data_IF_427184459280
#
_entry.id   IF_427184459280
#
_cell.length_a   1.000
_cell.length_b   1.000
_cell.length_c   1.000
_cell.angle_alpha   90.00
_cell.angle_beta   90.00
_cell.angle_gamma   90.00
#
_symmetry.space_group_name_H-M   'P 1'
#
loop_
_entity.id
_entity.type
_entity.pdbx_description
1 polymer ?
#
# COMPACT_ATOMS: atom_id res chain seq x y z
N UNK A 1 12.62 -6.04 -0.34
CA UNK A 1 11.69 -7.38 0.07
C UNK A 1 12.41 -8.45 0.47
N UNK A 2 13.56 -7.82 2.03
CA UNK A 2 14.33 -8.75 3.00
C UNK A 2 13.85 -8.74 4.42
N UNK A 3 12.26 -8.98 4.59
CA UNK A 3 11.53 -8.96 5.72
C UNK A 3 10.53 -10.03 6.10
N UNK A 4 9.83 -10.73 4.77
CA UNK A 4 9.00 -11.50 4.91
C UNK A 4 9.59 -12.99 4.94
N UNK A 5 9.02 -14.08 5.61
CA UNK A 5 9.61 -15.58 5.44
C UNK A 5 8.46 -16.17 4.92
N UNK A 6 7.48 -15.70 4.31
CA UNK A 6 6.29 -15.78 3.50
C UNK A 6 6.97 -16.61 1.76
N UNK A 7 6.82 -17.31 1.63
CA UNK A 7 7.44 -17.67 0.23
C UNK A 7 6.33 -17.28 -0.87
N UNK A 8 7.72 -16.44 -1.60
CA UNK A 8 6.87 -15.71 -2.83
C UNK A 8 8.09 -16.21 -4.09
N UNK A 9 6.68 -15.99 -5.34
CA UNK A 9 6.68 -16.49 -6.50
C UNK A 9 7.73 -15.46 -6.83
N UNK A 10 8.71 -15.81 -8.05
CA UNK A 10 9.74 -15.07 -8.89
C UNK A 10 8.81 -14.11 -9.61
N UNK A 11 9.33 -12.71 -9.63
CA UNK A 11 8.57 -11.80 -10.40
C UNK A 11 8.64 -11.63 -11.58
N UNK A 12 7.94 -11.37 -12.43
CA UNK A 12 8.48 -10.77 -13.62
C UNK A 12 8.96 -9.47 -13.69
N UNK A 13 9.58 -9.37 -14.84
CA UNK A 13 10.34 -7.98 -14.66
C UNK A 13 9.70 -6.75 -15.29
N UNK A 14 9.33 -6.05 -15.12
CA UNK A 14 8.49 -4.83 -15.43
C UNK A 14 8.87 -4.62 -16.62
N UNK A 15 10.02 -4.58 -17.12
CA UNK A 15 10.31 -4.64 -18.83
C UNK A 15 9.72 -5.62 -19.42
N UNK A 16 9.73 -6.68 -19.15
CA UNK A 16 9.25 -7.62 -20.22
C UNK A 16 7.55 -7.55 -20.16
N UNK A 17 7.29 -7.31 -18.94
CA UNK A 17 5.61 -6.58 -18.55
C UNK A 17 4.99 -5.77 -19.92
N UNK A 18 6.00 -4.59 -19.86
CA UNK A 18 5.52 -3.20 -20.62
C UNK A 18 6.04 -3.77 -21.94
N UNK A 19 6.75 -4.55 -22.55
CA UNK A 19 6.93 -5.12 -23.60
C UNK A 19 5.79 -5.90 -24.42
N UNK A 20 5.08 -6.75 -23.65
CA UNK A 20 3.94 -7.85 -23.99
C UNK A 20 2.82 -6.50 -24.14
N UNK A 21 2.79 -5.45 -23.05
CA UNK A 21 1.60 -4.59 -23.00
C UNK A 21 1.36 -3.87 -24.56
N UNK A 22 2.71 -3.70 -24.87
CA UNK A 22 2.94 -2.26 -26.09
C UNK A 22 2.70 -3.00 -27.14
N UNK A 23 3.39 -4.46 -27.08
CA UNK A 23 2.82 -5.30 -28.44
C UNK A 23 1.31 -5.97 -28.35
N UNK A 24 0.70 -5.09 -27.78
CA UNK A 24 -1.14 -5.86 -27.56
C UNK A 24 -1.12 -7.45 -27.62
N UNK A 25 0.15 -7.95 -26.43
CA UNK A 25 0.11 -9.31 -25.76
C UNK A 25 -0.40 -9.87 -25.20
N UNK A 26 -1.71 -8.87 -24.13
CA UNK A 26 -1.85 -9.04 -22.80
C UNK A 26 -2.13 -10.13 -22.32
N UNK A 27 -2.68 -11.27 -23.43
CA UNK A 27 -3.69 -12.43 -23.15
C UNK A 27 -2.01 -13.59 -22.80
N UNK A 28 -0.98 -13.44 -23.61
CA UNK A 28 0.45 -14.01 -23.47
C UNK A 28 0.83 -13.37 -21.85
N UNK A 29 0.95 -12.74 -21.59
CA UNK A 29 0.89 -12.11 -19.82
C UNK A 29 0.30 -12.59 -19.25
N UNK A 30 -1.31 -12.67 -19.39
CA UNK A 30 -2.10 -13.75 -18.48
C UNK A 30 -1.89 -15.28 -17.98
N UNK A 31 -1.34 -15.63 -19.50
CA UNK A 31 -1.03 -17.35 -19.16
C UNK A 31 0.51 -17.10 -19.01
N UNK A 32 1.18 -16.37 -18.55
CA UNK A 32 2.62 -16.51 -18.04
C UNK A 32 2.39 -16.38 -16.29
N UNK A 33 1.28 -15.22 -16.12
CA UNK A 33 0.63 -15.33 -14.56
C UNK A 33 -0.11 -16.45 -14.07
N UNK A 34 -0.57 -16.73 -14.88
CA UNK A 34 -1.37 -18.39 -14.64
C UNK A 34 -0.85 -18.76 -14.27
N UNK A 35 0.32 -19.36 -15.57
CA UNK A 35 1.27 -20.43 -15.50
C UNK A 35 2.31 -20.38 -13.66
N UNK A 36 2.91 -19.32 -13.63
CA UNK A 36 3.51 -18.50 -12.63
C UNK A 36 2.51 -19.22 -11.01
N UNK A 37 1.29 -18.99 -11.07
CA UNK A 37 0.39 -19.20 -9.95
C UNK A 37 0.52 -20.62 -9.86
N UNK A 38 -0.01 -21.31 -10.61
CA UNK A 38 -0.06 -22.75 -10.44
C UNK A 38 1.32 -23.43 -10.24
N UNK A 39 2.51 -23.19 -10.72
CA UNK A 39 3.85 -23.64 -10.20
C UNK A 39 4.53 -23.54 -8.81
N UNK A 40 3.78 -22.21 -8.61
CA UNK A 40 4.26 -21.76 -6.92
C UNK A 40 2.89 -22.41 -5.90
N UNK A 41 1.92 -22.43 -6.16
CA UNK A 41 0.74 -22.40 -4.78
C UNK A 41 0.38 -23.95 -4.82
N UNK A 42 0.90 -24.69 -5.75
CA UNK A 42 0.60 -25.86 -5.44
C UNK A 42 -0.05 -26.45 -3.53
N UNK A 43 0.97 -26.22 -3.07
CA UNK A 43 0.53 -26.48 -1.78
C UNK A 43 -0.17 -25.68 -0.65
N UNK A 44 -0.41 -24.26 -1.20
CA UNK A 44 -0.99 -23.21 -0.28
C UNK A 44 -2.36 -23.48 -0.13
N UNK A 45 -2.71 -22.84 0.73
CA UNK A 45 -4.55 -22.91 1.29
C UNK A 45 -4.69 -21.52 1.12
N UNK A 46 -3.99 -20.49 0.86
CA UNK A 46 -4.46 -18.93 1.12
C UNK A 46 -2.90 -18.17 0.10
N UNK A 47 -3.48 -17.73 -0.70
CA UNK A 47 -2.68 -16.94 -2.16
C UNK A 47 -2.65 -15.35 -1.97
N UNK A 48 -1.75 -14.47 -1.51
CA UNK A 48 -2.17 -13.09 -1.27
C UNK A 48 -1.15 -12.82 -2.72
N UNK A 49 -2.34 -11.97 -3.58
CA UNK A 49 -1.54 -11.42 -4.62
C UNK A 49 -1.56 -9.74 -4.61
N UNK A 50 -0.30 -9.18 -4.73
CA UNK A 50 -0.59 -8.09 -4.42
C UNK A 50 -0.47 -7.31 -5.42
N UNK A 51 -1.49 -6.49 -4.99
CA UNK A 51 -1.82 -5.40 -6.70
C UNK A 51 -0.36 -4.40 -7.22
N UNK A 52 -0.43 -4.05 -8.36
CA UNK A 52 0.47 -2.99 -8.90
C UNK A 52 0.11 -1.61 -8.21
N UNK A 53 0.73 -0.84 -7.83
CA UNK A 53 0.29 0.38 -7.29
C UNK A 53 0.29 1.25 -8.77
N UNK A 54 -1.04 2.15 -8.99
CA UNK A 54 -1.09 3.10 -9.91
C UNK A 54 0.25 4.17 -9.93
N UNK A 55 0.81 4.72 -10.95
CA UNK A 55 1.89 5.66 -10.70
C UNK A 55 1.72 6.32 -12.56
N UNK A 56 2.43 7.77 -12.14
CA UNK A 56 2.56 8.10 -13.66
C UNK A 56 3.17 7.44 -14.56
N UNK A 57 4.08 6.26 -14.13
CA UNK A 57 4.94 5.76 -15.40
C UNK A 57 3.92 4.33 -15.44
N UNK A 58 2.99 4.24 -14.27
CA UNK A 58 2.50 3.23 -14.53
C UNK A 58 0.71 2.83 -14.67
N UNK A 59 0.33 3.41 -15.93
CA UNK A 59 -1.41 3.80 -15.97
C UNK A 59 -1.66 2.84 -16.20
N UNK A 60 -0.91 1.62 -16.86
CA UNK A 60 -1.97 0.34 -17.12
C UNK A 60 -2.06 -0.21 -15.71
N UNK A 61 -1.31 0.19 -14.82
CA UNK A 61 -1.89 -0.75 -13.55
C UNK A 61 -3.15 -1.64 -12.68
N UNK A 62 -4.18 -0.19 -12.91
CA UNK A 62 -4.99 -0.08 -12.95
C UNK A 62 -6.09 -1.46 -13.49
N UNK A 63 -6.06 -1.27 -14.85
CA UNK A 63 -6.89 -2.55 -15.73
C UNK A 63 -6.60 -3.59 -15.96
N UNK A 64 -4.61 -3.51 -15.37
CA UNK A 64 -3.65 -5.03 -15.18
C UNK A 64 -4.47 -5.54 -14.01
N UNK A 65 -4.35 -4.64 -12.97
CA UNK A 65 -4.98 -5.39 -11.91
C UNK A 65 -6.38 -6.48 -11.54
N UNK A 66 -7.05 -5.40 -12.14
CA UNK A 66 -8.38 -6.13 -12.65
C UNK A 66 -8.37 -7.33 -13.15
N UNK A 67 -7.67 -7.75 -14.82
CA UNK A 67 -7.46 -8.67 -15.84
C UNK A 67 -6.79 -9.59 -15.11
N UNK A 68 -5.46 -9.59 -13.84
CA UNK A 68 -5.38 -10.42 -13.16
C UNK A 68 -5.97 -11.29 -12.10
N UNK A 69 -6.62 -10.14 -11.32
CA UNK A 69 -7.68 -10.50 -10.25
C UNK A 69 -9.23 -11.98 -10.95
N UNK A 70 -9.70 -11.49 -12.20
CA UNK A 70 -10.26 -11.80 -13.02
C UNK A 70 -9.91 -13.26 -13.78
N UNK A 71 -8.72 -13.13 -14.07
CA UNK A 71 -7.71 -14.41 -14.89
C UNK A 71 -7.85 -15.36 -13.71
N UNK A 72 -7.54 -14.57 -12.34
CA UNK A 72 -7.20 -16.00 -11.65
C UNK A 72 -8.33 -16.28 -10.20
N UNK A 73 -9.76 -15.66 -11.22
CA UNK A 73 -10.78 -15.71 -10.15
C UNK A 73 -10.31 -15.35 -8.55
N UNK A 74 -9.81 -14.06 -8.57
CA UNK A 74 -9.33 -13.81 -7.22
C UNK A 74 -10.46 -13.44 -6.34
N UNK A 75 -10.76 -13.16 -5.40
CA UNK A 75 -11.43 -12.16 -4.70
C UNK A 75 -10.43 -10.86 -4.50
N UNK A 76 -11.17 -9.07 -4.13
CA UNK A 76 -10.31 -8.59 -4.68
C UNK A 76 -10.97 -7.86 -2.83
N UNK A 77 -9.63 -7.13 -2.14
CA UNK A 77 -10.04 -6.51 -1.25
C UNK A 77 -9.10 -5.25 -1.50
N UNK A 78 -9.56 -3.87 -1.62
CA UNK A 78 -8.87 -2.56 -1.81
C UNK A 78 -8.39 -2.11 -0.39
N UNK A 79 -7.39 -1.60 -0.75
CA UNK A 79 -6.20 -1.36 0.58
C UNK A 79 -6.78 0.55 0.04
N UNK A 80 -6.99 1.31 0.84
CA UNK A 80 -7.49 2.60 0.74
C UNK A 80 -6.63 3.62 1.93
N UNK A 81 -6.14 4.87 1.49
CA UNK A 81 -6.01 5.67 2.75
C UNK A 81 -6.74 6.48 2.88
N UNK A 82 -7.32 7.11 4.13
CA UNK A 82 -7.99 8.51 3.91
C UNK A 82 -7.44 9.55 3.52
N UNK A 83 -6.28 10.27 3.82
CA UNK A 83 -5.26 11.35 3.44
C UNK A 83 -6.33 12.47 3.59
N UNK A 84 -6.72 13.52 2.98
CA UNK A 84 -7.67 14.56 3.20
C UNK A 84 -9.01 14.64 2.99
N UNK A 85 -9.45 13.14 3.10
CA UNK A 85 -10.90 12.85 2.36
C UNK A 85 -12.06 13.30 3.45
N UNK A 86 -13.11 13.54 3.31
CA UNK A 86 -14.06 13.94 4.46
C UNK A 86 -14.94 12.01 4.19
N UNK A 87 -15.45 11.59 5.32
CA UNK A 87 -16.11 10.48 4.83
C UNK A 87 -16.78 10.63 3.54
N UNK A 88 -17.54 11.07 3.26
CA UNK A 88 -18.44 11.36 1.72
C UNK A 88 -17.37 11.37 0.86
N UNK A 89 -16.11 12.36 0.83
CA UNK A 89 -15.47 11.76 -0.36
C UNK A 89 -14.59 10.74 -0.12
N UNK A 90 -14.53 10.00 0.44
CA UNK A 90 -13.53 8.52 1.12
C UNK A 90 -15.06 7.85 0.63
N UNK A 91 -16.11 7.47 0.47
CA UNK A 91 -17.17 6.65 0.00
C UNK A 91 -17.09 7.16 -1.34
N UNK A 92 -16.81 8.21 -2.31
CA UNK A 92 -17.20 7.97 -3.65
C UNK A 92 -15.52 8.14 -4.25
N UNK A 93 -14.83 7.89 -3.41
CA UNK A 93 -13.52 7.55 -4.00
C UNK A 93 -13.62 5.57 -3.95
N UNK A 94 -14.23 4.98 -3.12
CA UNK A 94 -14.14 3.44 -2.89
C UNK A 94 -15.34 3.26 -4.08
N UNK A 95 -16.44 4.05 -4.07
CA UNK A 95 -17.49 3.36 -5.43
C UNK A 95 -16.51 3.84 -7.23
N UNK A 96 -16.08 5.24 -7.06
CA UNK A 96 -15.08 4.98 -8.26
C UNK A 96 -14.11 3.70 -8.33
N UNK A 97 -13.33 3.58 -6.84
CA UNK A 97 -12.66 2.31 -7.59
C UNK A 97 -13.31 1.17 -8.05
N UNK A 98 -14.35 0.66 -7.25
CA UNK A 98 -14.96 -0.48 -7.86
C UNK A 98 -15.91 -0.25 -9.14
N UNK A 99 -16.07 0.77 -9.15
CA UNK A 99 -16.60 0.95 -10.70
C UNK A 99 -15.61 0.84 -11.87
N UNK A 100 -14.03 1.22 -11.39
CA UNK A 100 -13.32 0.28 -12.17
C UNK A 100 -12.80 -1.11 -12.10
N UNK A 101 -13.29 -1.74 -11.65
CA UNK A 101 -13.12 -3.22 -11.16
C UNK A 101 -14.51 -3.70 -11.61
N UNK A 102 -15.51 -3.41 -12.48
CA UNK A 102 -16.38 -4.09 -13.18
C UNK A 102 -17.79 -3.46 -12.06
N UNK A 103 -17.60 -2.60 -11.23
CA UNK A 103 -19.00 -2.04 -10.48
C UNK A 103 -19.56 -2.96 -9.35
N UNK A 104 -20.88 -2.76 -9.70
CA UNK A 104 -21.60 -3.52 -8.07
C UNK A 104 -21.88 -5.20 -9.22
N UNK A 105 -21.27 -5.38 -10.22
CA UNK A 105 -22.08 -6.31 -10.82
C UNK A 105 -20.73 -7.42 -10.13
N UNK A 106 -19.32 -7.10 -10.14
CA UNK A 106 -18.11 -7.35 -9.87
C UNK A 106 -18.61 -8.08 -8.59
N UNK A 107 -18.90 -9.42 -8.00
CA UNK A 107 -19.22 -9.92 -6.91
C UNK A 107 -17.82 -10.26 -6.21
N UNK A 108 -16.66 -10.49 -7.03
CA UNK A 108 -15.57 -10.81 -6.38
C UNK A 108 -14.97 -9.33 -5.46
N UNK A 109 -15.56 -8.81 -5.66
CA UNK A 109 -14.94 -7.26 -4.34
C UNK A 109 -15.60 -7.44 -3.24
N UNK A 110 -14.36 -7.97 -2.45
CA UNK A 110 -14.83 -8.79 -0.98
C UNK A 110 -14.84 -7.68 -0.21
N UNK A 111 -14.17 -6.39 -0.34
CA UNK A 111 -14.39 -5.01 0.36
C UNK A 111 -13.10 -4.53 0.18
N UNK A 112 -13.23 -3.68 1.33
CA UNK A 112 -11.76 -2.33 1.48
C UNK A 112 -11.59 -2.24 2.84
N UNK A 113 -10.03 -1.84 3.07
CA UNK A 113 -9.50 -1.79 4.34
C UNK A 113 -8.85 -0.12 3.86
N UNK A 114 -9.18 0.46 5.10
CA UNK A 114 -8.86 2.45 5.41
C UNK A 114 -7.76 1.88 6.23
N UNK A 115 -6.42 2.22 5.64
CA UNK A 115 -5.38 1.87 6.09
C UNK A 115 -4.96 4.04 6.71
N UNK A 116 -4.45 3.45 7.75
CA UNK A 116 -3.64 5.07 8.11
C UNK A 116 -4.65 6.07 8.39
N UNK A 117 -5.69 5.46 8.81
CA UNK A 117 -7.02 6.06 9.32
C UNK A 117 -6.51 7.25 10.16
N UNK A 118 -7.31 8.66 10.40
CA UNK A 118 -6.74 9.80 11.07
C UNK A 118 -5.54 10.28 11.13
N UNK A 119 -4.42 9.60 10.14
CA UNK A 119 -3.26 10.26 10.06
C UNK A 119 -3.33 11.59 9.83
N UNK A 120 -2.14 12.46 10.87
CA UNK A 120 -1.92 13.88 9.97
C UNK A 120 -1.17 13.70 8.83
N UNK A 121 -1.68 15.11 7.70
CA UNK A 121 -1.57 14.89 6.50
C UNK A 121 -1.62 16.23 6.34
N UNK A 122 -0.31 16.46 5.21
CA UNK A 122 -0.54 18.66 4.29
C UNK A 122 -1.76 18.24 3.85
N UNK A 123 -1.67 19.57 2.95
CA UNK A 123 -2.69 20.24 2.03
C UNK A 123 -2.69 18.89 0.86
N UNK A 124 -2.29 18.62 0.31
CA UNK A 124 -1.87 17.02 -0.48
C UNK A 124 -1.91 15.86 -0.06
N UNK A 125 -2.63 15.80 1.26
CA UNK A 125 -3.02 13.97 1.86
C UNK A 125 -1.57 13.08 2.18
N UNK A 126 -0.71 13.61 1.94
CA UNK A 126 0.80 12.78 2.20
C UNK A 126 0.93 12.93 3.90
N UNK A 127 1.17 11.90 3.94
CA UNK A 127 1.92 11.38 5.77
C UNK A 127 3.12 11.84 5.36
N UNK A 128 3.05 13.20 6.66
CA UNK A 128 4.68 13.51 6.46
C UNK A 128 5.09 12.80 7.67
N UNK A 129 5.82 11.58 8.17
CA UNK A 129 6.68 10.97 8.95
C UNK A 129 7.86 11.52 9.81
N UNK A 130 8.78 12.80 8.52
CA UNK A 130 9.72 13.79 9.09
C UNK A 130 9.19 14.27 10.24
N UNK A 131 10.18 14.40 11.15
CA UNK A 131 10.40 14.91 12.59
C UNK A 131 10.76 16.45 12.54
N UNK A 132 11.37 16.90 11.30
CA UNK A 132 11.47 18.11 11.31
C UNK A 132 10.62 19.63 11.35
N UNK A 133 9.74 19.09 10.20
CA UNK A 133 8.34 19.87 10.88
C UNK A 133 7.56 20.50 12.01
N UNK A 134 7.86 19.70 13.04
CA UNK A 134 7.17 19.32 14.54
C UNK A 134 7.69 21.12 14.59
N UNK A 135 9.05 21.76 14.14
CA UNK A 135 9.32 23.04 14.31
C UNK A 135 8.88 24.05 13.50
N UNK A 136 8.73 23.86 12.28
CA UNK A 136 7.91 24.98 11.03
C UNK A 136 6.87 25.12 11.38
N UNK A 137 6.39 26.34 11.71
CA UNK A 137 4.76 26.55 11.50
C UNK A 137 4.26 27.07 10.70
N UNK A 138 4.61 26.97 9.37
CA UNK A 138 4.37 27.05 8.19
C UNK A 138 3.48 25.55 7.64
N UNK A 139 3.44 24.67 7.87
CA UNK A 139 2.56 23.73 7.47
C UNK A 139 1.83 22.76 8.80
N UNK A 140 0.46 23.31 8.80
CA UNK A 140 -0.21 22.97 9.83
C UNK A 140 -1.09 21.61 9.21
N UNK A 141 -0.24 20.42 10.02
CA UNK A 141 -1.12 19.24 9.45
C UNK A 141 -2.57 19.09 10.32
N UNK A 142 -3.11 18.64 9.38
CA UNK A 142 -4.75 18.60 9.12
C UNK A 142 -5.04 17.31 9.76
N UNK A 143 -6.11 16.71 10.72
CA UNK A 143 -6.47 15.66 11.04
C UNK A 143 -7.92 15.75 10.77
N UNK A 144 -8.39 15.27 9.62
CA UNK A 144 -10.00 14.87 9.86
C UNK A 144 -10.32 13.70 10.60
N UNK A 145 -11.38 13.74 11.59
CA UNK A 145 -11.80 12.91 11.97
C UNK A 145 -12.94 11.81 11.63
N UNK A 146 -12.60 10.45 11.65
CA UNK A 146 -13.55 9.69 11.34
C UNK A 146 -13.67 8.60 12.17
N UNK A 147 -14.83 8.55 12.52
CA UNK A 147 -15.32 7.63 13.82
C UNK A 147 -15.20 6.20 12.71
N UNK A 148 -14.64 5.23 12.91
CA UNK A 148 -14.24 3.68 12.59
C UNK A 148 -15.51 3.23 12.63
N UNK A 149 -16.31 3.28 13.28
CA UNK A 149 -18.02 2.62 13.37
C UNK A 149 -18.73 3.09 12.39
N UNK A 150 -18.39 4.18 11.99
CA UNK A 150 -19.14 5.23 11.21
C UNK A 150 -18.67 4.52 9.53
N UNK A 151 -17.80 4.40 9.15
CA UNK A 151 -17.15 4.07 7.76
C UNK A 151 -17.84 2.96 7.39
N UNK A 152 -18.50 2.10 8.30
CA UNK A 152 -19.62 0.69 7.33
C UNK A 152 -20.77 1.10 6.78
N UNK A 153 -21.16 2.52 7.85
CA UNK A 153 -22.72 2.51 7.61
C UNK A 153 -23.13 3.37 6.63
N UNK A 154 -22.14 3.65 5.45
CA UNK A 154 -21.60 4.23 4.23
C UNK A 154 -21.26 4.07 3.26
N UNK A 155 -20.56 3.21 3.72
CA UNK A 155 -19.63 2.21 2.30
C UNK A 155 -19.95 1.88 1.38
N UNK A 156 -20.27 2.04 -0.14
CA UNK A 156 -20.49 1.39 -0.85
C UNK A 156 -19.91 -0.07 -0.72
N UNK A 157 -19.18 -0.56 -0.27
CA UNK A 157 -18.43 -1.86 -0.24
C UNK A 157 -18.23 -2.51 1.73
N UNK A 158 -18.13 -3.41 1.88
CA UNK A 158 -17.67 -3.86 3.07
C UNK A 158 -16.53 -3.70 3.46
N UNK A 159 -16.41 -2.25 4.86
CA UNK A 159 -15.33 -2.19 5.76
C UNK A 159 -14.94 -3.24 6.26
N UNK A 160 -13.61 -4.04 5.82
CA UNK A 160 -13.27 -5.12 6.23
C UNK A 160 -11.92 -4.75 7.54
N UNK A 161 -11.77 -3.61 7.25
CA UNK A 161 -10.67 -3.16 8.61
C UNK A 161 -10.20 -1.47 8.15
N UNK A 162 -10.16 -0.71 9.70
CA UNK A 162 -9.89 0.49 9.73
C UNK A 162 -8.36 0.42 10.32
N UNK A 163 -7.15 0.59 9.98
CA UNK A 163 -5.83 0.47 10.79
C UNK A 163 -5.68 2.20 11.37
N UNK A 164 -6.01 2.34 12.37
CA UNK A 164 -5.68 3.41 12.90
C UNK A 164 -4.07 4.30 12.41
N UNK A 165 -3.67 5.44 12.46
CA UNK A 165 -2.67 6.12 12.33
C UNK A 165 -2.08 5.53 13.87
N UNK A 166 -0.63 4.87 13.71
CA UNK A 166 0.42 4.80 14.38
C UNK A 166 1.91 4.64 13.94
N UNK A 167 2.32 5.92 14.70
CA UNK A 167 3.76 5.81 14.46
C UNK A 167 4.54 4.89 14.79
N UNK A 168 4.29 4.19 15.59
CA UNK A 168 5.05 2.78 16.04
C UNK A 168 4.77 1.70 15.03
N UNK A 169 3.67 1.92 14.42
CA UNK A 169 3.41 0.66 13.05
C UNK A 169 4.47 1.22 12.09
N UNK A 170 4.63 2.71 11.69
CA UNK A 170 5.67 3.36 10.49
C UNK A 170 6.77 3.78 10.99
N UNK A 171 7.38 3.14 12.14
CA UNK A 171 8.74 3.66 12.54
C UNK A 171 9.47 2.47 12.31
N UNK A 172 10.10 2.98 11.43
CA UNK A 172 11.60 2.16 10.76
C UNK A 172 12.36 1.30 12.07
N UNK A 173 13.08 0.15 12.87
CA UNK A 173 13.63 -0.58 13.22
C UNK A 173 15.24 0.18 13.57
N UNK A 174 16.11 0.62 14.76
CA UNK A 174 17.45 1.39 14.04
C UNK A 174 18.03 0.22 13.33
N UNK A 175 18.24 -1.45 13.41
CA UNK A 175 18.94 -2.07 12.90
C UNK A 175 18.54 -1.73 11.45
N UNK A 176 17.21 -1.83 10.40
CA UNK A 176 16.87 -1.42 9.54
C UNK A 176 17.97 -0.48 8.60
N UNK A 177 17.75 0.26 9.16
CA UNK A 177 18.45 1.80 9.03
C UNK A 177 20.47 1.48 9.32
N UNK A 178 20.47 1.12 10.37
CA UNK A 178 22.09 0.41 9.86
C UNK A 178 22.45 -0.56 8.56
N UNK A 179 21.44 -1.00 8.56
CA UNK A 179 21.74 -2.57 7.33
C UNK A 179 21.84 -1.52 5.95
N UNK A 180 20.87 -0.69 6.19
CA UNK A 180 20.48 0.69 4.80
C UNK A 180 21.87 1.40 4.85
N UNK A 181 22.29 1.93 5.60
CA UNK A 181 23.30 3.20 5.63
C UNK A 181 24.69 2.05 5.27
N UNK A 182 24.86 1.01 5.67
CA UNK A 182 26.03 0.13 5.76
C UNK A 182 27.17 0.77 7.08
N UNK A 183 26.10 1.03 8.25
CA UNK A 183 26.48 1.91 9.46
C UNK A 183 28.00 1.04 9.95
N UNK A 184 28.70 1.02 10.75
CA UNK A 184 29.30 0.41 11.69
C UNK A 184 28.30 0.84 13.53
N UNK A 185 28.15 -0.32 13.62
CA UNK A 185 27.44 -0.23 14.72
C UNK A 185 28.21 -0.38 16.41
N UNK A 186 28.66 0.75 17.21
CA UNK A 186 29.39 1.07 18.29
C UNK A 186 28.51 0.32 19.26
N UNK A 187 27.70 0.25 19.66
CA UNK A 187 26.99 -0.45 20.38
C UNK A 187 25.42 -1.04 19.98
N UNK A 188 25.62 -2.52 20.39
CA UNK A 188 23.95 -3.09 19.61
C UNK A 188 22.89 -2.96 20.62
N UNK A 189 23.45 -2.86 21.80
CA UNK A 189 21.86 -2.72 23.00
C UNK A 189 20.74 -3.86 22.44
N UNK A 190 19.39 -3.21 22.18
CA UNK A 190 18.38 -3.73 22.22
C UNK A 190 18.09 -3.34 20.71
N UNK A 191 19.10 -2.77 19.11
CA UNK A 191 18.81 -2.14 18.13
C UNK A 191 18.02 -3.57 17.40
N UNK A 192 17.82 -4.37 17.43
CA UNK A 192 16.89 -5.58 17.00
C UNK A 192 15.72 -5.08 17.21
N UNK A 193 14.92 -4.70 18.31
CA UNK A 193 13.97 -4.47 18.31
C UNK A 193 13.55 -2.71 18.58
N UNK A 194 14.53 -2.08 18.62
CA UNK A 194 14.07 -0.69 19.19
C UNK A 194 13.92 -0.02 17.82
N UNK A 195 12.65 0.91 17.82
CA UNK A 195 12.44 2.01 16.34
C UNK A 195 12.77 3.34 17.02
N UNK A 196 13.63 3.70 15.38
CA UNK A 196 13.42 5.25 15.59
C UNK A 196 12.36 5.78 15.66
N UNK A 197 12.28 7.17 16.85
CA UNK A 197 11.44 7.92 16.99
C UNK A 197 11.92 9.06 17.07
N UNK A 198 12.71 9.67 16.21
CA UNK A 198 13.22 11.02 15.94
C UNK A 198 14.33 11.57 15.03
N UNK A 199 14.36 11.85 14.20
CA UNK A 199 15.57 12.31 13.32
C UNK A 199 16.09 13.77 13.30
N UNK A 200 17.29 13.99 13.92
CA UNK A 200 17.63 15.13 14.10
C UNK A 200 18.88 15.86 13.03
N UNK A 201 19.27 16.65 11.90
CA UNK A 201 19.69 17.29 11.25
C UNK A 201 20.69 18.07 11.96
N UNK A 202 21.48 17.74 12.34
CA UNK A 202 22.26 19.31 12.90
C UNK A 202 23.70 19.13 11.87
N UNK A 203 23.34 20.89 11.21
CA UNK A 203 24.33 21.19 10.38
C UNK A 203 24.76 22.69 11.31
N UNK A 204 26.68 22.11 11.13
CA UNK A 204 27.59 22.97 11.73
C UNK A 204 27.37 24.36 11.35
N UNK A 205 26.77 25.00 11.54
CA UNK A 205 27.14 26.67 11.01
C UNK A 205 28.64 26.84 11.01
N UNK A 206 29.69 27.09 10.04
CA UNK A 206 30.85 27.23 9.50
C UNK A 206 31.02 28.75 9.69
#
# INVERSE_FOLDING_TARGET
RANSTLPAAEPLKMSHVESLLSSNQKDVLMEEIIANYHANTKDAEVVLVEGLVPTRKHQFAQSLNYEIAKTLNAEIVFVMSQGTDTPEQLNERIELTRSSFGGAKNTNITGVIINKLNAPVDEQGRTRPDLSEIFDDSSKAQVIKIDPAKLQESSPLPVLGAVPWSFDLIATRAIDMARHLNATIINEGDIKTRRVKSVTFCARAS
#
